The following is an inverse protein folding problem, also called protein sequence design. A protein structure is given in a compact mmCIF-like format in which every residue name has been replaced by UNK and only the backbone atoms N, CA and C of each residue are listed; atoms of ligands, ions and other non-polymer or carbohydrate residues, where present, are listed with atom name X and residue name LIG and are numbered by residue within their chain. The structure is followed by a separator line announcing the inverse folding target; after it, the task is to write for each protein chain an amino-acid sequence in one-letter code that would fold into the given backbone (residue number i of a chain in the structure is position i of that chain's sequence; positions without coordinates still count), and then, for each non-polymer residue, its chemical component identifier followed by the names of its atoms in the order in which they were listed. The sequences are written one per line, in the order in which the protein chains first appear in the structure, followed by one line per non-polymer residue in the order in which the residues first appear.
data_IF_624930662218
#
_entry.id   IF_624930662218
#
_cell.length_a   1.000
_cell.length_b   1.000
_cell.length_c   1.000
_cell.angle_alpha   90.00
_cell.angle_beta   90.00
_cell.angle_gamma   90.00
#
_symmetry.space_group_name_H-M   'P 1'
#
loop_
_entity.id
_entity.type
_entity.pdbx_description
1 polymer ?
#
# COMPACT_ATOMS: atom_id res chain seq x y z
N UNK A 1 1.41 27.06 41.05
CA UNK A 1 0.48 26.53 39.79
C UNK A 1 1.25 27.57 38.46
N UNK A 2 1.88 27.49 37.73
CA UNK A 2 2.59 27.63 36.91
C UNK A 2 3.11 26.61 36.01
N UNK A 3 4.29 26.36 36.70
CA UNK A 3 5.03 25.02 36.27
C UNK A 3 4.41 23.72 34.65
N UNK A 4 3.08 23.11 35.46
CA UNK A 4 2.59 22.31 35.07
C UNK A 4 1.90 22.93 33.45
N UNK A 5 1.48 24.29 33.57
CA UNK A 5 0.56 24.45 32.04
C UNK A 5 1.61 24.61 31.19
N UNK A 6 3.14 24.89 31.70
CA UNK A 6 3.78 25.09 30.12
C UNK A 6 4.20 23.36 30.08
N UNK A 7 4.20 22.41 30.81
CA UNK A 7 4.96 21.19 30.38
C UNK A 7 3.69 20.31 29.05
N UNK A 8 2.17 21.05 29.66
CA UNK A 8 1.75 20.40 28.88
C UNK A 8 1.36 21.08 27.33
N UNK A 9 1.81 22.26 27.32
CA UNK A 9 2.35 23.32 25.86
C UNK A 9 3.11 22.71 24.66
N UNK A 10 4.33 21.90 25.89
CA UNK A 10 5.49 21.61 25.18
C UNK A 10 5.46 20.01 24.78
N UNK A 11 4.24 19.26 25.60
CA UNK A 11 4.26 17.86 24.99
C UNK A 11 2.91 17.44 24.05
N UNK A 12 2.47 18.42 23.86
CA UNK A 12 1.68 19.15 22.33
C UNK A 12 2.07 18.68 20.93
N UNK A 13 2.91 19.66 20.98
CA UNK A 13 4.04 19.31 19.77
C UNK A 13 5.03 18.42 19.82
N UNK A 14 5.72 18.05 20.67
CA UNK A 14 6.69 16.91 21.17
C UNK A 14 5.46 15.56 20.35
N UNK A 15 4.68 15.27 20.98
CA UNK A 15 3.74 14.04 20.33
C UNK A 15 3.40 14.63 18.58
N UNK A 16 2.94 15.24 18.29
CA UNK A 16 2.73 15.89 17.13
C UNK A 16 3.46 15.45 15.82
N UNK A 17 4.86 16.00 16.72
CA UNK A 17 6.02 15.45 15.47
C UNK A 17 6.51 14.11 15.48
N UNK A 18 6.16 13.14 16.66
CA UNK A 18 6.39 11.79 16.41
C UNK A 18 5.41 11.29 16.15
N UNK A 19 4.50 11.35 16.09
CA UNK A 19 3.08 11.34 15.01
C UNK A 19 3.32 11.59 13.78
N UNK A 20 3.92 12.38 12.89
CA UNK A 20 4.18 13.08 12.01
C UNK A 20 5.28 12.25 11.74
N UNK A 21 6.38 12.10 12.59
CA UNK A 21 7.72 11.07 11.76
C UNK A 21 7.18 9.52 11.72
N UNK A 22 6.27 8.99 12.49
CA UNK A 22 5.87 7.73 12.23
C UNK A 22 4.97 7.85 10.70
N UNK A 23 4.21 8.49 10.52
CA UNK A 23 2.94 8.66 9.31
C UNK A 23 3.96 8.79 8.25
N UNK A 24 5.58 10.00 8.18
CA UNK A 24 6.47 9.53 7.26
C UNK A 24 7.26 8.56 6.71
N UNK A 25 7.71 8.21 7.66
CA UNK A 25 8.15 6.56 7.83
C UNK A 25 7.36 5.23 6.77
N UNK A 26 6.41 5.26 7.80
CA UNK A 26 4.91 4.91 6.99
C UNK A 26 5.20 4.55 5.53
N UNK A 27 4.61 5.97 5.00
CA UNK A 27 4.65 6.18 3.76
C UNK A 27 5.81 5.88 3.00
N UNK A 28 6.82 6.31 3.70
CA UNK A 28 8.01 5.75 2.58
C UNK A 28 8.42 4.33 2.46
N UNK A 29 8.10 3.73 3.17
CA UNK A 29 8.00 2.01 3.35
C UNK A 29 7.02 1.62 2.86
N UNK A 30 6.03 2.16 2.47
CA UNK A 30 4.76 1.54 1.48
C UNK A 30 4.40 1.92 0.02
N UNK A 31 5.20 3.43 0.10
CA UNK A 31 5.41 3.50 -1.53
C UNK A 31 5.90 2.56 -1.88
N UNK A 32 5.21 2.16 -3.79
CA UNK A 32 6.06 1.04 -4.32
C UNK A 32 6.96 1.17 -4.87
N UNK A 33 8.07 0.96 -4.73
CA UNK A 33 9.47 1.03 -5.55
C UNK A 33 9.30 0.23 -6.94
N UNK A 34 10.01 0.82 -7.31
CA UNK A 34 10.07 0.41 -8.96
C UNK A 34 10.71 -0.45 -9.02
N UNK A 35 11.69 -1.23 -8.58
CA UNK A 35 12.09 -2.88 -8.81
C UNK A 35 11.41 -3.57 -7.72
N UNK A 36 10.11 -3.23 -7.23
CA UNK A 36 9.19 -3.99 -6.30
C UNK A 36 8.53 -4.39 -6.94
N UNK A 37 7.76 -5.54 -6.49
CA UNK A 37 6.37 -5.66 -6.92
C UNK A 37 4.99 -4.97 -5.79
N UNK A 38 4.18 -4.52 -6.34
CA UNK A 38 3.40 -3.69 -5.46
C UNK A 38 2.04 -4.59 -5.18
N UNK A 39 1.11 -4.77 -4.12
CA UNK A 39 -0.16 -4.70 -4.03
C UNK A 39 -0.74 -3.89 -4.25
N UNK A 40 -1.98 -4.06 -5.07
CA UNK A 40 -2.97 -3.29 -5.30
C UNK A 40 -4.25 -3.71 -4.83
N UNK A 41 -5.13 -3.44 -3.67
CA UNK A 41 -6.55 -3.54 -3.46
C UNK A 41 -7.43 -2.67 -4.07
N UNK A 42 -8.64 -3.92 -4.64
CA UNK A 42 -9.69 -3.16 -4.95
C UNK A 42 -11.11 -3.06 -4.00
N UNK A 43 -12.26 -2.82 -4.09
CA UNK A 43 -13.06 -3.33 -3.04
C UNK A 43 -13.56 -4.69 -3.52
N UNK A 44 -13.83 -5.20 -2.35
CA UNK A 44 -14.38 -6.24 -2.15
C UNK A 44 -15.01 -6.83 -3.09
N UNK A 45 -15.99 -6.35 -3.40
CA UNK A 45 -16.99 -6.45 -4.69
C UNK A 45 -16.42 -6.32 -6.28
N UNK A 46 -15.42 -5.92 -6.27
CA UNK A 46 -14.60 -6.06 -7.57
C UNK A 46 -14.16 -7.53 -8.42
N UNK A 47 -14.47 -8.18 -9.50
CA UNK A 47 -14.02 -8.90 -9.96
C UNK A 47 -12.60 -9.06 -10.14
N UNK A 48 -12.12 -10.48 -10.40
CA UNK A 48 -10.68 -10.33 -10.46
C UNK A 48 -10.46 -10.29 -11.80
N UNK A 49 -10.96 -10.04 -12.93
CA UNK A 49 -11.14 -9.45 -14.56
C UNK A 49 -11.33 -8.46 -14.03
N UNK A 50 -11.82 -7.50 -13.57
CA UNK A 50 -12.02 -6.12 -13.70
C UNK A 50 -11.01 -5.68 -12.82
N UNK A 51 -10.64 -6.18 -11.66
CA UNK A 51 -9.45 -6.16 -11.40
C UNK A 51 -7.91 -6.06 -12.10
N UNK A 52 -8.15 -7.07 -12.39
CA UNK A 52 -6.59 -7.24 -13.62
C UNK A 52 -6.62 -6.19 -14.70
N UNK A 53 -7.85 -6.34 -15.45
CA UNK A 53 -8.19 -4.99 -16.66
C UNK A 53 -7.56 -3.55 -16.15
N UNK A 54 -8.11 -3.42 -15.09
CA UNK A 54 -7.69 -1.61 -14.44
C UNK A 54 -5.88 -1.91 -13.83
N UNK A 55 -5.58 -3.05 -13.75
CA UNK A 55 -4.10 -2.81 -13.54
C UNK A 55 -3.39 -2.62 -14.79
N UNK A 56 -3.75 -3.60 -15.55
CA UNK A 56 -2.63 -3.47 -16.67
C UNK A 56 -3.45 -2.27 -18.03
N UNK A 57 -4.69 -1.63 -17.62
CA UNK A 57 -4.51 -0.19 -18.45
C UNK A 57 -4.10 1.11 -17.47
N UNK A 58 -3.93 0.90 -16.11
CA UNK A 58 -2.72 1.53 -15.40
C UNK A 58 -1.53 0.95 -15.67
N UNK A 59 -0.65 0.53 -16.56
CA UNK A 59 0.60 0.17 -16.95
C UNK A 59 1.14 -1.04 -16.25
N UNK A 60 0.47 -1.61 -15.07
CA UNK A 60 1.20 -2.43 -14.07
C UNK A 60 0.89 -4.15 -15.14
N UNK A 61 2.36 -4.54 -15.06
CA UNK A 61 1.95 -6.36 -15.16
C UNK A 61 1.23 -7.03 -13.83
N UNK A 62 0.50 -7.86 -13.81
CA UNK A 62 -0.16 -8.42 -12.98
C UNK A 62 0.41 -9.72 -13.14
N UNK A 63 0.53 -10.34 -11.73
CA UNK A 63 1.79 -11.49 -11.83
C UNK A 63 0.77 -13.00 -10.67
N UNK A 64 0.24 -12.12 -9.90
CA UNK A 64 -0.85 -13.00 -8.81
C UNK A 64 -1.99 -12.24 -8.88
N UNK A 65 -2.96 -13.28 -8.14
CA UNK A 65 -4.19 -12.49 -7.51
C UNK A 65 -4.15 -13.61 -6.03
N UNK A 66 -4.06 -13.49 -5.21
CA UNK A 66 -4.23 -14.35 -4.11
C UNK A 66 -5.53 -14.02 -3.79
N UNK A 67 -6.22 -12.60 -3.51
CA UNK A 67 -8.11 -12.66 -3.79
C UNK A 67 -8.27 -11.86 -4.82
N UNK A 68 -9.85 -12.11 -5.36
CA UNK A 68 -10.51 -11.38 -6.63
C UNK A 68 -9.96 -9.56 -6.32
N UNK A 69 -10.03 -9.48 -5.30
CA UNK A 69 -10.00 -8.19 -4.76
C UNK A 69 -8.29 -7.69 -4.98
N UNK A 70 -7.84 -8.60 -4.70
CA UNK A 70 -6.19 -8.50 -4.62
C UNK A 70 -5.41 -8.83 -5.40
N UNK A 71 -4.16 -7.70 -6.26
CA UNK A 71 -3.59 -7.99 -7.25
C UNK A 71 -1.87 -7.49 -6.56
N UNK A 72 -1.03 -8.51 -7.15
CA UNK A 72 0.04 -8.11 -7.06
C UNK A 72 0.35 -8.02 -8.54
N UNK A 73 1.34 -6.81 -8.44
CA UNK A 73 1.76 -6.38 -10.22
C UNK A 73 2.85 -6.06 -9.72
N UNK A 74 4.05 -5.54 -11.16
CA UNK A 74 5.33 -5.40 -11.25
C UNK A 74 4.65 -3.99 -12.24
N UNK A 75 5.90 -3.17 -12.47
CA UNK A 75 5.72 -1.90 -13.28
C UNK A 75 6.16 -3.15 -14.54
N UNK A 76 5.63 -2.81 -15.49
CA UNK A 76 6.32 -2.98 -17.14
C UNK A 76 7.30 -2.11 -17.71
N UNK A 77 8.24 -2.52 -18.10
CA UNK A 77 9.35 -2.12 -18.19
C UNK A 77 9.18 -0.94 -18.67
N UNK A 78 9.42 0.71 -19.32
CA UNK A 78 9.02 1.32 -19.95
C UNK A 78 7.94 2.10 -19.79
N UNK A 79 7.01 1.83 -19.00
CA UNK A 79 5.27 2.44 -19.00
C UNK A 79 5.45 3.36 -18.04
N UNK A 80 4.74 4.52 -17.90
CA UNK A 80 4.16 5.51 -16.89
C UNK A 80 3.51 4.69 -16.32
N UNK A 81 3.15 4.17 -14.91
CA UNK A 81 2.82 3.39 -14.30
C UNK A 81 1.88 4.84 -12.88
N UNK A 82 0.78 4.08 -13.23
CA UNK A 82 -0.79 5.48 -12.57
C UNK A 82 -1.37 4.34 -11.42
N UNK A 83 -2.00 5.01 -10.42
CA UNK A 83 -2.86 4.22 -9.63
C UNK A 83 -4.05 3.84 -10.27
N UNK A 84 -3.93 2.73 -10.28
CA UNK A 84 -5.57 1.94 -11.22
C UNK A 84 -6.59 2.42 -10.22
N UNK A 85 -7.63 3.22 -11.14
CA UNK A 85 -9.02 3.23 -10.91
C UNK A 85 -9.64 2.46 -9.97
N UNK A 86 -10.44 3.34 -9.12
CA UNK A 86 -10.91 2.56 -7.86
C UNK A 86 -9.80 1.55 -7.09
N UNK A 87 -8.53 1.18 -7.30
CA UNK A 87 -7.69 0.98 -6.25
C UNK A 87 -7.96 2.16 -5.17
N UNK A 88 -8.18 0.95 -3.67
CA UNK A 88 -8.07 1.58 -2.55
C UNK A 88 -6.44 1.62 -1.81
N UNK A 89 -5.88 0.42 -1.89
CA UNK A 89 -4.23 0.93 -1.62
C UNK A 89 -3.39 0.61 -3.08
N UNK A 90 -2.66 1.11 -2.44
CA UNK A 90 -1.63 0.96 -3.88
C UNK A 90 -0.01 1.12 -2.61
N UNK A 91 0.45 -0.67 -2.40
CA UNK A 91 1.37 -0.71 -1.24
C UNK A 91 2.87 -1.67 -1.74
N UNK A 92 3.71 -1.51 -1.76
CA UNK A 92 4.55 -2.15 -2.12
C UNK A 92 4.69 -3.81 -1.26
N UNK A 93 4.83 -4.61 -2.24
CA UNK A 93 4.19 -6.01 -1.65
C UNK A 93 5.69 -6.85 -0.43
N UNK A 94 6.78 -6.05 -0.01
CA UNK A 94 7.06 -6.64 0.50
C UNK A 94 6.97 -6.40 1.78
N UNK A 95 6.24 -5.44 2.32
CA UNK A 95 5.47 -5.26 3.52
C UNK A 95 4.67 -5.98 4.11
N UNK A 96 4.01 -6.57 2.86
CA UNK A 96 2.98 -7.69 3.52
C UNK A 96 3.46 -8.81 3.42
N UNK A 97 4.68 -9.62 3.64
CA UNK A 97 5.28 -10.82 3.73
C UNK A 97 4.87 -11.31 4.97
N UNK A 98 4.12 -12.77 4.79
CA UNK A 98 3.05 -13.21 5.92
C UNK A 98 1.75 -12.97 6.18
N UNK A 99 1.13 -11.48 5.17
CA UNK A 99 0.38 -11.68 5.66
C UNK A 99 -1.06 -12.34 4.77
N UNK A 100 -0.25 -13.06 3.45
CA UNK A 100 -0.84 -13.82 2.67
C UNK A 100 -0.59 -15.45 2.88
N UNK A 101 -0.94 -16.58 3.23
CA UNK A 101 -0.61 -18.00 3.28
C UNK A 101 -0.63 -18.27 1.33
N UNK A 102 0.25 -18.42 1.33
CA UNK A 102 0.65 -18.85 -0.36
C UNK A 102 0.24 -20.72 -0.53
N UNK A 103 -0.30 -21.13 0.24
CA UNK A 103 -0.46 -22.23 0.75
C UNK A 103 -2.31 -22.87 -0.23
N UNK A 104 -2.61 -21.80 -0.85
CA UNK A 104 -3.61 -21.85 -1.96
C UNK A 104 -3.24 -22.77 -3.18
N UNK A 105 -2.33 -22.83 -3.36
CA UNK A 105 -1.96 -23.51 -4.75
C UNK A 105 -1.40 -25.16 -4.48
N UNK A 106 -2.20 -25.64 -3.54
CA UNK A 106 -1.84 -26.97 -3.63
C UNK A 106 -3.72 -27.41 -3.43
N UNK A 107 -4.94 -27.53 -4.46
CA UNK A 107 -5.56 -28.72 -4.67
C UNK A 107 -6.38 -28.32 -6.23
#
# INVERSE_FOLDING_TARGET
MRAIRSLMNDFLPAFALLVASVVIGAVVMLTPRPDHAALIVFGPMTLVTEAVTRTVEAGWLPIASPRSFVIIARRHAGSEVRRPEGAFLLLDASGISGCFSLSSVEK
#
